data_IF_113524515919
#
_entry.id   IF_113524515919
#
_cell.length_a   1.000
_cell.length_b   1.000
_cell.length_c   1.000
_cell.angle_alpha   90.00
_cell.angle_beta   90.00
_cell.angle_gamma   90.00
#
_symmetry.space_group_name_H-M   'P 1'
#
loop_
_entity.id
_entity.type
_entity.pdbx_description
1 polymer ?
#
# COMPACT_ATOMS: atom_id res chain seq x y z
N UNK A 1 -5.84 4.46 -14.11
CA UNK A 1 -6.67 3.60 -13.44
C UNK A 1 -7.38 3.20 -13.86
N UNK A 2 -8.09 1.93 -13.41
CA UNK A 2 -8.94 0.70 -13.95
C UNK A 2 -10.07 1.05 -13.32
N UNK A 3 -11.37 1.00 -13.44
CA UNK A 3 -12.60 1.33 -12.65
C UNK A 3 -12.60 0.38 -11.45
N UNK A 4 -12.62 0.30 -10.45
CA UNK A 4 -12.89 -0.69 -9.66
C UNK A 4 -13.88 -1.91 -9.78
N UNK A 5 -14.83 -2.01 -10.64
CA UNK A 5 -15.94 -2.12 -10.78
C UNK A 5 -15.35 -3.16 -12.03
N UNK A 6 -14.69 -2.63 -12.62
CA UNK A 6 -14.12 -4.06 -13.53
C UNK A 6 -12.68 -5.19 -12.99
N UNK A 7 -12.49 -5.79 -13.36
CA UNK A 7 -10.91 -6.79 -13.36
C UNK A 7 -10.18 -5.82 -13.06
N UNK A 8 -9.26 -6.05 -11.99
CA UNK A 8 -7.98 -5.27 -11.82
C UNK A 8 -6.82 -6.51 -10.62
N UNK A 9 -5.79 -5.92 -10.59
CA UNK A 9 -4.88 -6.85 -10.03
C UNK A 9 -4.68 -6.32 -8.82
N UNK A 10 -4.20 -4.74 -8.07
CA UNK A 10 -4.29 -4.65 -7.21
C UNK A 10 -5.44 -2.90 -6.93
N UNK A 11 -5.70 -2.81 -6.12
CA UNK A 11 -6.44 -1.48 -5.53
C UNK A 11 -5.14 -0.98 -4.26
N UNK A 12 -5.70 0.48 -4.80
CA UNK A 12 -5.15 1.73 -3.52
C UNK A 12 -5.82 1.41 -2.54
N UNK A 13 -5.52 1.44 -0.96
CA UNK A 13 -6.32 1.35 0.11
C UNK A 13 -6.02 2.49 0.71
N UNK A 14 -4.46 2.86 1.01
CA UNK A 14 -4.02 4.01 1.54
C UNK A 14 -3.11 4.60 1.45
N UNK A 15 -2.45 6.01 1.12
CA UNK A 15 -1.41 7.12 0.89
C UNK A 15 -0.96 7.34 2.13
N UNK A 16 0.50 7.50 2.18
CA UNK A 16 0.76 8.46 3.63
C UNK A 16 2.56 8.92 2.73
N UNK A 17 2.87 10.32 3.54
CA UNK A 17 4.36 10.59 3.29
C UNK A 17 5.17 10.13 4.99
N UNK A 18 6.23 9.67 4.23
CA UNK A 18 7.44 9.14 5.44
C UNK A 18 8.38 10.45 5.57
N UNK A 19 8.70 10.70 7.37
CA UNK A 19 9.30 12.19 7.61
C UNK A 19 10.18 12.49 6.66
N UNK A 20 10.32 13.73 6.37
CA UNK A 20 11.26 14.66 5.93
C UNK A 20 12.60 14.52 6.42
N UNK A 21 13.68 14.72 5.45
CA UNK A 21 14.71 14.50 5.78
C UNK A 21 15.70 14.14 4.79
N UNK A 22 17.17 13.59 5.24
CA UNK A 22 17.91 13.39 4.48
C UNK A 22 17.30 11.60 4.08
N UNK A 23 17.62 11.25 3.11
CA UNK A 23 17.76 9.89 2.66
C UNK A 23 17.79 9.07 3.93
N UNK A 24 16.92 8.11 4.58
CA UNK A 24 17.53 6.81 5.91
C UNK A 24 18.23 5.54 5.70
N UNK A 25 18.78 4.99 4.17
CA UNK A 25 18.91 4.35 3.60
C UNK A 25 17.34 3.38 3.39
N UNK A 26 17.77 2.35 2.35
CA UNK A 26 16.74 1.27 1.78
C UNK A 26 15.83 0.69 2.48
N UNK A 27 17.23 0.30 3.55
CA UNK A 27 16.56 -0.72 4.96
C UNK A 27 15.15 -0.51 5.67
N UNK A 28 15.49 1.29 6.36
CA UNK A 28 14.64 1.62 7.01
C UNK A 28 13.57 2.51 6.51
N UNK A 29 13.65 2.89 4.89
CA UNK A 29 12.33 3.05 4.13
C UNK A 29 11.40 2.17 3.85
N UNK A 30 11.95 0.66 3.47
CA UNK A 30 11.04 -0.53 3.35
C UNK A 30 10.32 -1.14 4.58
N UNK A 31 10.71 -0.81 5.78
CA UNK A 31 10.30 -1.21 6.94
C UNK A 31 9.46 -0.49 7.53
N UNK A 32 9.56 0.85 6.96
CA UNK A 32 8.70 2.13 7.83
C UNK A 32 7.39 2.42 6.48
N UNK A 33 7.87 2.01 4.99
CA UNK A 33 6.33 1.57 4.52
C UNK A 33 5.36 0.55 4.52
N UNK A 34 5.98 -0.31 4.90
CA UNK A 34 5.08 -1.89 5.86
C UNK A 34 4.71 -1.64 6.42
N UNK A 35 5.32 -1.43 7.67
CA UNK A 35 4.64 -0.89 8.93
C UNK A 35 3.26 0.09 8.66
N UNK A 36 4.10 0.93 7.90
CA UNK A 36 2.34 2.00 8.03
C UNK A 36 1.44 1.79 7.05
N UNK A 37 1.79 1.04 6.16
CA UNK A 37 0.77 -0.08 5.12
C UNK A 37 -0.56 -0.85 5.89
N UNK A 38 0.73 -1.66 6.65
CA UNK A 38 0.10 -2.93 7.78
C UNK A 38 -1.25 -2.11 8.84
N UNK A 39 -0.42 -1.27 9.71
CA UNK A 39 -1.64 -0.14 10.19
C UNK A 39 -2.85 0.06 9.52
N UNK A 40 -2.66 0.42 8.42
CA UNK A 40 -3.71 1.58 7.68
C UNK A 40 -4.70 0.20 7.68
N UNK A 41 -4.30 -1.01 7.17
CA UNK A 41 -5.09 -2.00 6.46
C UNK A 41 -6.09 -2.16 6.93
N UNK A 42 -6.57 -2.37 8.39
CA UNK A 42 -7.88 -3.02 9.20
C UNK A 42 -8.68 -1.77 8.96
N UNK A 43 -8.38 -0.70 9.20
CA UNK A 43 -9.02 0.50 9.21
C UNK A 43 -9.52 0.17 7.77
N UNK A 44 -8.75 0.29 6.64
CA UNK A 44 -9.22 0.67 5.15
C UNK A 44 -10.09 -0.90 4.86
N UNK A 45 -9.65 -2.24 5.07
CA UNK A 45 -10.38 -3.11 4.76
C UNK A 45 -11.46 -3.10 4.98
N UNK A 46 -11.38 -2.97 6.71
CA UNK A 46 -12.87 -3.44 7.84
C UNK A 46 -12.43 -4.78 8.14
N UNK A 47 -11.16 -5.48 8.06
CA UNK A 47 -10.86 -6.81 9.04
C UNK A 47 -9.51 -6.72 8.81
N UNK A 48 -9.19 -7.35 9.65
CA UNK A 48 -7.18 -7.55 10.08
C UNK A 48 -6.66 -8.02 9.11
N UNK A 49 -5.41 -7.84 8.84
CA UNK A 49 -4.56 -8.57 7.68
C UNK A 49 -4.60 -10.01 7.57
N UNK A 50 -4.47 -10.40 9.06
CA UNK A 50 -4.36 -12.07 9.12
C UNK A 50 -5.18 -12.88 9.00
N UNK A 51 -6.57 -12.40 8.93
CA UNK A 51 -7.96 -12.74 8.76
C UNK A 51 -8.65 -12.79 7.22
N UNK A 52 -7.80 -11.55 6.73
CA UNK A 52 -8.18 -11.17 4.96
C UNK A 52 -7.55 -11.90 4.09
N UNK A 53 -8.34 -12.29 3.09
CA UNK A 53 -7.64 -12.96 2.12
C UNK A 53 -7.31 -12.07 1.12
N UNK A 54 -6.62 -10.80 1.29
CA UNK A 54 -5.96 -10.09 0.70
C UNK A 54 -4.62 -9.77 1.59
N UNK A 55 -3.88 -9.88 0.44
CA UNK A 55 -2.52 -9.04 1.09
C UNK A 55 -2.10 -7.63 0.70
N UNK A 56 -0.92 -7.11 1.06
CA UNK A 56 -0.64 -5.61 0.70
C UNK A 56 1.27 -5.61 0.05
N UNK A 57 1.24 -4.56 -0.90
CA UNK A 57 2.53 -4.27 -1.36
C UNK A 57 2.27 -2.92 -0.46
N UNK A 58 3.55 -2.54 -0.37
CA UNK A 58 4.34 -1.28 0.00
C UNK A 58 4.93 -0.42 -1.11
N UNK A 59 4.34 0.23 -1.86
CA UNK A 59 5.08 0.63 -2.73
C UNK A 59 5.99 2.36 -2.18
N UNK A 60 7.17 2.39 -2.31
CA UNK A 60 7.66 3.80 -1.55
C UNK A 60 8.82 4.34 -2.33
N UNK A 61 9.54 5.25 -2.04
CA UNK A 61 10.50 6.07 -2.88
C UNK A 61 11.76 5.07 -2.45
N UNK A 62 12.44 5.81 -3.85
CA UNK A 62 13.64 5.35 -3.80
C UNK A 62 14.62 6.29 -3.52
N UNK A 63 16.36 6.56 -3.42
CA UNK A 63 16.97 6.85 -3.38
C UNK A 63 16.80 8.40 -4.17
N UNK A 64 16.44 7.55 -5.63
CA UNK A 64 16.68 8.76 -6.63
C UNK A 64 15.56 10.08 -6.21
N UNK A 65 14.29 9.37 -6.10
CA UNK A 65 12.90 10.22 -6.30
C UNK A 65 13.22 10.99 -4.85
N UNK A 66 13.63 10.49 -3.51
CA UNK A 66 13.56 11.29 -2.64
C UNK A 66 14.70 12.23 -2.82
N UNK A 67 15.44 12.08 -3.36
CA UNK A 67 16.63 13.24 -3.40
C UNK A 67 16.50 14.23 -4.65
N UNK A 68 15.93 14.07 -5.56
CA UNK A 68 15.57 14.50 -6.83
C UNK A 68 14.20 15.19 -7.13
N UNK A 69 12.99 14.55 -6.73
CA UNK A 69 12.28 15.26 -6.49
C UNK A 69 10.96 15.55 -4.87
N UNK A 70 11.91 14.84 -3.75
CA UNK A 70 11.47 14.96 -2.69
C UNK A 70 10.26 14.34 -2.84
N UNK A 71 10.68 13.20 -3.31
CA UNK A 71 9.00 11.97 -3.38
C UNK A 71 9.40 11.82 -1.79
N UNK A 72 8.79 11.32 -0.57
CA UNK A 72 8.20 10.64 0.62
C UNK A 72 6.86 9.95 0.36
N UNK A 73 6.26 9.63 -0.59
CA UNK A 73 5.15 9.28 -0.64
C UNK A 73 5.35 7.63 -0.69
N UNK A 74 4.07 7.11 0.22
CA UNK A 74 3.85 5.77 -0.09
C UNK A 74 2.88 5.10 -0.57
N UNK A 75 2.27 4.67 -1.10
CA UNK A 75 1.31 3.44 -1.96
C UNK A 75 1.03 2.58 -0.89
N UNK A 76 0.24 2.30 -0.27
CA UNK A 76 -0.04 0.84 0.27
C UNK A 76 -1.35 -0.03 -1.35
N UNK A 77 -0.85 -1.01 -1.65
CA UNK A 77 -1.81 -1.54 -2.79
C UNK A 77 -2.16 -2.98 -1.80
N UNK A 78 -3.39 -3.17 -2.23
CA UNK A 78 -4.07 -4.37 -1.59
C UNK A 78 -4.02 -5.58 -2.82
N UNK A 79 -3.93 -6.45 -3.35
CA UNK A 79 -3.89 -7.83 -3.87
C UNK A 79 -4.78 -8.99 -3.26
N UNK A 80 -5.46 -9.46 -3.76
CA UNK A 80 -5.53 -11.00 -3.19
C UNK A 80 -4.73 -11.92 -3.43
N UNK A 81 -4.57 -12.69 -2.38
CA UNK A 81 -3.43 -13.32 -1.75
C UNK A 81 -3.15 -14.60 -2.93
N UNK A 82 -3.63 -15.01 -3.23
CA UNK A 82 -3.95 -16.40 -4.42
C UNK A 82 -3.93 -15.00 -5.67
N UNK A 83 -3.51 -14.30 -5.99
CA UNK A 83 -3.15 -13.31 -7.11
C UNK A 83 -4.60 -13.54 -8.54
N UNK A 84 -5.43 -13.49 -7.33
CA UNK A 84 -6.95 -13.43 -8.49
C UNK A 84 -7.27 -12.19 -8.64
N UNK A 85 -8.13 -11.85 -10.03
CA UNK A 85 -8.91 -10.15 -10.25
C UNK A 85 -9.52 -9.67 -9.13
N UNK A 86 -9.44 -8.93 -8.46
CA UNK A 86 -10.41 -8.07 -7.86
C UNK A 86 -11.44 -7.46 -8.42
N UNK A 87 -12.63 -7.35 -8.02
CA UNK A 87 -13.73 -6.83 -9.02
C UNK A 87 -14.71 -6.11 -7.65
N UNK A 88 -15.23 -4.66 -7.85
CA UNK A 88 -15.59 -3.87 -6.83
C UNK A 88 -14.14 -3.47 -5.66
N UNK A 89 -14.78 -2.33 -5.19
CA UNK A 89 -13.53 -1.95 -4.15
C UNK A 89 -12.85 -2.90 -3.28
N UNK A 90 -11.91 -2.54 -3.08
CA UNK A 90 -11.59 -3.41 -1.60
C UNK A 90 -11.92 -2.56 0.16
N UNK A 91 -12.34 -0.93 -0.61
CA UNK A 91 -12.08 -0.38 0.52
C UNK A 91 -13.75 -0.82 1.94
N UNK A 92 -13.45 -1.03 2.46
CA UNK A 92 -14.58 -1.48 3.65
C UNK A 92 -15.22 -2.55 3.47
N UNK A 93 -14.60 -3.99 2.11
CA UNK A 93 -15.13 -4.55 1.81
C UNK A 93 -15.35 -6.11 2.53
N UNK A 94 -14.46 -5.68 3.70
CA UNK A 94 -14.28 -6.87 4.44
C UNK A 94 -14.04 -8.50 4.27
N UNK A 95 -13.24 -8.21 3.15
CA UNK A 95 -12.66 -9.13 2.53
C UNK A 95 -11.29 -9.77 3.67
#
# INVERSE_FOLDING_TARGET
>A
EVPCLLPHDNEVYALFELPPGDFPGDEEVEASATLGCYERFSEAIGKSYEESELDFLAMHPTEASWTQINDREVVCLAYHMEYQKLTGSVLGSGR
#
